data_IF_123213491225
#
_entry.id   IF_123213491225
#
_cell.length_a   1.000
_cell.length_b   1.000
_cell.length_c   1.000
_cell.angle_alpha   90.00
_cell.angle_beta   90.00
_cell.angle_gamma   90.00
#
_symmetry.space_group_name_H-M   'P 1'
#
loop_
_entity.id
_entity.type
_entity.pdbx_description
1 polymer ?
#
# COMPACT_ATOMS: atom_id res chain seq x y z
N UNK A 1 30.12 -1.29 -12.37
CA UNK A 1 29.30 -0.55 -11.38
C UNK A 1 27.78 0.12 -12.05
N UNK A 2 27.11 -1.11 -11.80
CA UNK A 2 25.51 -0.57 -12.49
C UNK A 2 24.88 -0.33 -10.83
N UNK A 3 24.63 1.10 -10.54
CA UNK A 3 23.86 1.72 -9.56
C UNK A 3 22.69 2.32 -10.34
N UNK A 4 21.40 1.41 -10.23
CA UNK A 4 19.77 2.05 -10.16
C UNK A 4 19.24 0.95 -9.78
N UNK A 5 18.54 0.95 -8.11
CA UNK A 5 17.74 0.37 -7.57
C UNK A 5 17.39 1.87 -6.70
N UNK A 6 17.25 2.90 -6.81
CA UNK A 6 16.86 3.87 -6.03
C UNK A 6 15.11 3.36 -5.50
N UNK A 7 14.64 3.00 -4.52
CA UNK A 7 13.56 2.63 -3.86
C UNK A 7 12.68 4.22 -4.51
N UNK A 8 12.09 4.70 -5.71
CA UNK A 8 11.22 5.72 -5.72
C UNK A 8 10.06 5.32 -4.66
N UNK A 9 10.32 6.02 -3.63
CA UNK A 9 9.25 5.90 -2.60
C UNK A 9 8.12 6.39 -2.93
N UNK A 10 7.06 5.57 -2.96
CA UNK A 10 5.44 5.60 -3.44
C UNK A 10 4.44 5.86 -2.53
N UNK A 11 4.24 6.79 -3.28
CA UNK A 11 2.14 7.64 -2.43
C UNK A 11 1.41 6.97 -3.26
N UNK A 12 1.08 6.03 -1.46
CA UNK A 12 -0.18 5.31 -1.52
C UNK A 12 -1.38 5.77 -1.44
N UNK A 13 -1.97 6.10 -2.24
CA UNK A 13 -3.38 7.06 -2.55
C UNK A 13 -4.29 6.34 -3.14
N UNK A 14 -3.79 5.42 -4.02
CA UNK A 14 -4.97 4.78 -4.05
C UNK A 14 -4.56 3.36 -4.48
N UNK A 15 -6.14 2.58 -5.11
CA UNK A 15 -5.52 0.57 -5.02
C UNK A 15 -4.71 0.70 -5.90
N UNK A 16 -4.65 0.63 -7.30
CA UNK A 16 -3.81 0.26 -7.96
C UNK A 16 -2.45 0.89 -7.51
N UNK A 17 -1.97 1.72 -7.03
CA UNK A 17 -0.55 2.09 -6.23
C UNK A 17 -0.22 1.27 -5.29
N UNK A 18 -1.06 1.13 -4.52
CA UNK A 18 -0.77 -0.20 -3.33
C UNK A 18 -0.81 -1.48 -4.02
N UNK A 19 -1.17 -1.79 -4.95
CA UNK A 19 -1.36 -3.44 -5.38
C UNK A 19 0.20 -3.37 -5.88
N UNK A 20 0.11 -2.35 -6.98
CA UNK A 20 2.05 -1.96 -7.44
C UNK A 20 2.76 -2.33 -6.47
N UNK A 21 3.08 -1.48 -5.23
CA UNK A 21 3.92 -1.15 -4.38
C UNK A 21 3.68 -2.39 -3.74
N UNK A 22 2.71 -3.36 -2.98
CA UNK A 22 2.74 -4.40 -2.89
C UNK A 22 3.57 -6.02 -3.40
N UNK A 23 3.31 -5.48 -4.49
CA UNK A 23 3.95 -6.71 -5.37
C UNK A 23 5.67 -5.92 -5.68
N UNK A 24 6.03 -5.18 -5.85
CA UNK A 24 7.38 -4.19 -5.87
C UNK A 24 8.69 -4.66 -4.35
N UNK A 25 7.56 -4.37 -3.29
CA UNK A 25 7.54 -4.66 -1.95
C UNK A 25 7.72 -6.45 -1.65
N UNK A 26 7.17 -7.02 -1.48
CA UNK A 26 7.30 -8.72 -1.73
C UNK A 26 8.38 -9.24 -2.15
N UNK A 27 8.77 -8.75 -4.29
CA UNK A 27 9.61 -9.08 -4.38
C UNK A 27 11.05 -9.11 -4.11
N UNK A 28 11.01 -7.63 -3.24
CA UNK A 28 12.15 -6.65 -2.32
C UNK A 28 12.59 -7.65 -1.60
N UNK A 29 11.96 -7.99 -0.13
CA UNK A 29 11.76 -8.93 0.62
C UNK A 29 11.96 -10.11 0.59
N UNK A 30 11.62 -10.44 -0.50
CA UNK A 30 12.23 -12.19 -0.97
C UNK A 30 13.55 -12.58 -1.38
N UNK A 31 13.70 -11.18 -2.22
CA UNK A 31 15.46 -11.39 -2.71
C UNK A 31 16.13 -10.77 -1.72
N UNK A 32 15.83 -10.11 -0.61
CA UNK A 32 16.65 -9.64 0.65
C UNK A 32 16.47 -11.08 1.80
N UNK A 33 15.73 -12.15 1.08
CA UNK A 33 15.40 -13.53 2.74
C UNK A 33 15.04 -12.79 4.25
N UNK A 34 13.89 -12.12 4.03
CA UNK A 34 13.31 -10.89 4.78
C UNK A 34 11.76 -11.25 4.94
N UNK A 35 11.28 -11.98 3.70
CA UNK A 35 9.63 -11.94 3.22
C UNK A 35 9.01 -12.69 4.19
N UNK A 36 9.70 -13.73 5.12
CA UNK A 36 8.84 -14.33 6.16
C UNK A 36 8.17 -13.52 7.70
N UNK A 37 9.53 -12.23 7.88
CA UNK A 37 9.45 -11.55 8.68
C UNK A 37 8.22 -10.39 8.74
N UNK A 38 7.41 -10.29 7.42
CA UNK A 38 6.74 -9.72 7.04
C UNK A 38 5.49 -10.35 7.23
N UNK A 39 5.73 -11.70 6.49
CA UNK A 39 4.24 -12.33 6.47
C UNK A 39 4.03 -13.09 7.57
N UNK A 40 4.88 -13.13 9.08
CA UNK A 40 4.60 -13.25 10.45
C UNK A 40 4.59 -14.47 10.09
N UNK A 41 4.89 -15.34 9.19
CA UNK A 41 5.20 -16.90 9.27
C UNK A 41 6.24 -17.31 9.86
N UNK A 42 7.37 -16.39 10.60
CA UNK A 42 8.34 -17.07 11.20
C UNK A 42 8.07 -17.29 12.83
N UNK A 43 7.65 -18.50 12.67
CA UNK A 43 7.91 -18.96 14.08
C UNK A 43 8.89 -19.58 14.59
N UNK A 44 10.39 -18.75 14.64
CA UNK A 44 11.22 -18.97 15.44
C UNK A 44 11.15 -18.88 16.79
N UNK A 45 11.31 -19.62 17.82
CA UNK A 45 10.82 -19.47 19.28
C UNK A 45 12.36 -19.21 19.23
N UNK A 46 12.23 -17.76 20.30
CA UNK A 46 12.94 -16.92 20.66
C UNK A 46 13.91 -17.79 21.44
N UNK A 47 13.86 -18.76 21.76
CA UNK A 47 14.45 -19.47 22.71
C UNK A 47 15.40 -20.74 22.23
N UNK A 48 16.97 -20.28 22.20
CA UNK A 48 18.05 -21.11 21.74
C UNK A 48 18.59 -21.26 20.56
N UNK A 49 19.12 -19.83 20.10
CA UNK A 49 20.74 -20.54 19.55
C UNK A 49 21.15 -18.60 19.21
N UNK A 50 22.27 -18.27 20.28
CA UNK A 50 23.43 -16.97 20.00
C UNK A 50 23.88 -16.90 18.86
N UNK A 51 23.05 -16.74 17.90
CA UNK A 51 24.14 -16.56 16.61
C UNK A 51 23.88 -14.61 16.53
N UNK A 52 25.36 -14.35 16.78
CA UNK A 52 24.79 -13.04 16.29
C UNK A 52 24.19 -11.82 14.53
N UNK A 53 23.34 -12.72 14.47
CA UNK A 53 22.81 -12.08 13.75
C UNK A 53 21.85 -11.95 13.43
N UNK A 54 21.01 -12.19 14.35
CA UNK A 54 19.51 -12.18 14.75
C UNK A 54 18.96 -10.64 14.90
N UNK A 55 19.64 -9.74 15.15
CA UNK A 55 19.38 -8.76 15.69
C UNK A 55 19.55 -7.74 14.74
N UNK A 56 19.87 -8.08 13.38
CA UNK A 56 20.55 -7.63 12.48
C UNK A 56 19.16 -7.30 10.92
N UNK A 57 18.04 -8.58 11.09
CA UNK A 57 17.40 -8.83 9.99
C UNK A 57 16.13 -8.25 10.03
N UNK A 58 15.64 -8.26 11.41
CA UNK A 58 14.09 -7.70 12.36
C UNK A 58 14.56 -6.14 11.50
N UNK A 59 15.34 -4.95 11.92
CA UNK A 59 15.91 -3.97 11.34
C UNK A 59 15.67 -3.91 10.03
N UNK A 60 16.75 -4.71 8.87
CA UNK A 60 16.21 -4.79 7.78
C UNK A 60 15.02 -4.65 7.13
N UNK A 61 14.33 -5.80 7.41
CA UNK A 61 12.75 -5.43 6.80
C UNK A 61 11.61 -4.34 7.21
N UNK A 62 12.56 -3.91 8.41
CA UNK A 62 10.77 -2.80 8.41
C UNK A 62 11.87 -1.13 7.71
N UNK A 63 13.13 -1.17 7.85
CA UNK A 63 13.80 -0.39 6.80
C UNK A 63 13.47 -0.24 5.72
N UNK A 64 13.49 -1.51 4.60
CA UNK A 64 13.25 -1.61 3.76
C UNK A 64 11.98 -0.94 3.00
N UNK A 65 10.44 -1.52 4.27
CA UNK A 65 9.91 -1.15 3.80
C UNK A 65 9.64 0.58 3.95
N UNK A 66 10.11 1.25 5.23
CA UNK A 66 9.97 2.61 5.16
C UNK A 66 10.45 3.60 4.26
N UNK A 67 11.75 2.44 3.59
CA UNK A 67 12.30 3.73 2.39
C UNK A 67 11.21 3.20 1.14
N UNK A 68 10.37 2.30 1.44
CA UNK A 68 9.76 2.39 -0.37
C UNK A 68 8.26 3.32 -0.18
N UNK A 69 7.87 4.21 0.95
CA UNK A 69 6.57 4.58 1.17
C UNK A 69 7.01 6.20 1.79
N UNK A 70 5.85 6.89 2.36
CA UNK A 70 5.99 8.45 1.87
C UNK A 70 6.51 9.04 3.29
N UNK A 71 6.77 9.90 3.72
CA UNK A 71 7.37 10.57 5.00
C UNK A 71 5.80 10.99 5.31
N UNK A 72 4.49 11.23 4.75
CA UNK A 72 3.19 10.91 5.41
C UNK A 72 2.89 9.68 5.80
N UNK A 73 3.01 9.00 5.30
CA UNK A 73 2.84 7.16 5.62
C UNK A 73 3.87 6.94 6.58
N UNK A 74 4.69 6.89 6.28
CA UNK A 74 6.23 7.07 7.56
C UNK A 74 5.57 7.43 8.68
N UNK A 75 4.89 8.66 8.73
CA UNK A 75 4.73 9.14 10.14
C UNK A 75 3.45 8.72 10.93
N UNK A 76 2.94 8.08 9.61
CA UNK A 76 1.17 7.80 10.42
C UNK A 76 1.78 6.23 11.00
N UNK A 77 2.69 5.76 10.44
CA UNK A 77 3.15 4.22 10.89
C UNK A 77 4.17 4.62 12.30
N UNK A 78 4.47 5.20 12.68
CA UNK A 78 5.99 5.64 13.22
C UNK A 78 5.99 4.69 14.88
N UNK A 79 4.48 4.59 15.32
CA UNK A 79 4.71 3.75 16.52
C UNK A 79 4.34 2.15 15.92
N UNK A 80 4.69 1.68 14.72
CA UNK A 80 4.68 0.32 14.48
C UNK A 80 6.41 0.26 15.04
N UNK A 81 7.02 -0.91 15.38
CA UNK A 81 8.18 -1.18 15.71
C UNK A 81 8.51 -2.26 14.74
N UNK A 82 7.68 -3.34 14.71
CA UNK A 82 7.94 -4.81 13.91
C UNK A 82 7.09 -4.22 12.40
N UNK A 83 8.02 -5.47 11.48
CA UNK A 83 7.86 -5.14 10.21
C UNK A 83 6.34 -5.77 9.51
N UNK A 84 5.92 -6.42 11.03
CA UNK A 84 4.47 -7.26 10.72
C UNK A 84 3.51 -5.74 11.13
N UNK A 85 3.89 -5.30 12.17
CA UNK A 85 2.88 -4.20 12.16
C UNK A 85 2.50 -3.30 11.44
N UNK A 86 3.96 -2.74 11.19
CA UNK A 86 4.18 -2.00 9.96
C UNK A 86 3.04 -2.25 8.80
N UNK A 87 3.28 -3.29 7.74
CA UNK A 87 2.66 -3.57 7.01
C UNK A 87 1.25 -3.80 7.00
N UNK A 88 0.89 -4.39 8.42
CA UNK A 88 -0.89 -4.44 8.47
C UNK A 88 -1.27 -3.05 8.74
N UNK A 89 -0.56 -1.84 9.71
CA UNK A 89 -1.01 -0.90 9.67
C UNK A 89 -0.97 0.21 7.95
N UNK A 90 -0.29 -0.38 7.15
CA UNK A 90 -0.33 0.27 5.93
C UNK A 90 -1.53 -0.43 5.20
N UNK A 91 -1.85 -1.91 5.20
CA UNK A 91 -2.79 -2.51 5.01
C UNK A 91 -3.90 -1.74 5.40
N UNK A 92 -4.10 -1.80 6.44
CA UNK A 92 -5.11 -0.84 7.32
C UNK A 92 -5.64 0.66 6.86
N UNK A 93 -4.60 1.38 6.88
CA UNK A 93 -4.72 2.88 5.95
C UNK A 93 -4.94 2.74 4.62
N UNK A 94 -4.43 1.78 3.79
CA UNK A 94 -5.15 1.65 2.74
C UNK A 94 -6.56 0.98 2.60
N UNK A 95 -7.20 -0.12 3.25
CA UNK A 95 -8.32 0.07 3.32
C UNK A 95 -9.38 1.01 3.32
N UNK A 96 -9.17 2.14 4.66
CA UNK A 96 -9.91 3.21 5.27
C UNK A 96 -9.86 3.78 3.65
N UNK A 97 -8.70 4.20 3.57
CA UNK A 97 -8.69 5.62 2.48
C UNK A 97 -9.37 4.84 0.95
N UNK A 98 -9.42 3.84 0.40
CA UNK A 98 -10.11 3.05 -0.64
C UNK A 98 -11.66 3.04 0.09
N UNK A 99 -11.89 3.02 0.72
CA UNK A 99 -13.29 2.68 1.19
C UNK A 99 -14.02 4.21 1.05
N UNK A 100 -13.20 5.25 1.75
CA UNK A 100 -13.46 6.60 1.85
C UNK A 100 -13.65 7.11 -0.05
N UNK A 101 -12.66 6.57 -0.20
CA UNK A 101 -12.37 7.10 -2.12
C UNK A 101 -13.44 6.50 -2.73
N UNK A 102 -14.28 5.11 -2.05
CA UNK A 102 -15.36 4.47 -2.72
C UNK A 102 -16.68 5.23 -2.29
N UNK A 103 -16.59 5.26 -1.00
CA UNK A 103 -17.89 6.49 -0.77
C UNK A 103 -18.17 7.76 -1.43
N UNK A 104 -16.71 8.56 -2.03
CA UNK A 104 -16.90 10.01 -2.25
C UNK A 104 -17.15 9.41 -3.81
N UNK A 105 -16.85 8.36 -4.69
CA UNK A 105 -17.04 7.90 -6.05
C UNK A 105 -19.04 7.99 -5.85
N UNK A 106 -18.91 7.04 -5.10
CA UNK A 106 -21.01 6.73 -5.31
C UNK A 106 -21.76 8.13 -4.77
N UNK A 107 -21.25 8.49 -4.00
CA UNK A 107 -21.70 9.92 -3.65
C UNK A 107 -21.78 10.74 -4.83
N UNK A 108 -20.91 10.99 -5.80
CA UNK A 108 -20.76 11.59 -6.86
C UNK A 108 -21.44 10.63 -8.04
N UNK A 109 -21.89 9.96 -8.37
CA UNK A 109 -22.53 9.07 -8.94
C UNK A 109 -24.03 9.24 -8.54
N UNK A 110 -24.32 9.04 -7.43
CA UNK A 110 -25.77 9.43 -6.82
C UNK A 110 -26.20 10.65 -7.01
N UNK A 111 -25.03 11.67 -6.65
CA UNK A 111 -25.86 13.22 -7.02
C UNK A 111 -25.75 13.52 -8.37
N UNK A 112 -25.30 12.84 -9.55
CA UNK A 112 -24.73 13.42 -10.82
C UNK A 112 -26.70 13.86 -11.46
N UNK A 113 -27.14 13.97 -11.05
CA UNK A 113 -28.08 14.82 -12.08
C UNK A 113 -27.96 15.53 -13.50
N UNK A 114 -28.07 15.30 -14.50
CA UNK A 114 -28.30 15.61 -15.33
C UNK A 114 -28.74 17.54 -15.69
N UNK A 115 -28.33 18.08 -15.87
CA UNK A 115 -28.36 19.89 -15.70
C UNK A 115 -29.01 20.14 -17.07
N UNK A 116 -28.90 19.27 -18.08
CA UNK A 116 -28.92 20.34 -19.76
C UNK A 116 -27.61 21.04 -20.25
N UNK A 117 -27.15 21.68 -19.44
CA UNK A 117 -25.44 22.28 -19.55
C UNK A 117 -24.70 21.92 -20.55
N UNK A 118 -24.61 20.37 -20.48
CA UNK A 118 -23.69 19.29 -21.22
C UNK A 118 -24.36 19.00 -21.90
N UNK A 119 -23.79 17.90 -23.20
CA UNK A 119 -24.31 16.76 -24.02
C UNK A 119 -24.87 15.82 -23.48
N UNK A 120 -25.96 14.89 -24.23
CA UNK A 120 -26.05 13.97 -23.15
C UNK A 120 -25.10 12.44 -23.49
N UNK A 121 -24.04 12.90 -24.18
CA UNK A 121 -22.85 11.88 -24.78
C UNK A 121 -22.13 12.51 -23.44
N UNK A 122 -21.75 13.37 -23.07
CA UNK A 122 -20.54 13.79 -21.99
C UNK A 122 -21.37 13.28 -20.90
N UNK A 123 -22.10 13.83 -20.45
CA UNK A 123 -22.89 13.34 -19.61
C UNK A 123 -23.17 11.53 -19.34
N UNK A 124 -23.37 10.78 -19.97
CA UNK A 124 -22.52 9.30 -19.80
C UNK A 124 -21.68 8.79 -20.01
N UNK A 125 -20.70 9.53 -20.63
CA UNK A 125 -19.30 9.38 -20.72
C UNK A 125 -18.73 9.46 -19.27
N UNK A 126 -19.21 11.07 -18.13
CA UNK A 126 -19.02 11.12 -16.56
C UNK A 126 -19.30 9.83 -16.14
N UNK A 127 -20.72 9.48 -16.40
CA UNK A 127 -21.34 8.40 -15.46
C UNK A 127 -20.30 6.72 -15.34
N UNK A 128 -19.66 6.61 -16.90
CA UNK A 128 -19.10 5.33 -17.22
C UNK A 128 -17.85 5.59 -16.47
N UNK A 129 -17.41 6.69 -16.27
CA UNK A 129 -15.79 6.74 -15.59
C UNK A 129 -15.96 6.89 -14.32
N UNK A 130 -17.22 7.34 -13.65
CA UNK A 130 -17.12 6.79 -12.44
C UNK A 130 -17.78 5.39 -11.96
N UNK A 131 -18.07 4.60 -12.69
CA UNK A 131 -18.33 3.47 -12.59
C UNK A 131 -17.47 2.34 -12.84
N UNK A 132 -16.62 2.76 -13.97
CA UNK A 132 -15.25 2.35 -14.13
C UNK A 132 -14.20 2.13 -13.48
N UNK A 133 -14.11 3.49 -12.11
CA UNK A 133 -13.44 3.73 -11.62
C UNK A 133 -13.50 2.89 -10.68
N UNK A 134 -15.24 3.05 -9.46
CA UNK A 134 -15.70 2.07 -8.66
C UNK A 134 -15.20 1.00 -8.99
N UNK A 135 -15.43 -0.29 -10.09
CA UNK A 135 -15.09 -1.31 -10.54
C UNK A 135 -13.48 -1.44 -9.94
N UNK A 136 -12.99 -0.58 -10.74
CA UNK A 136 -11.37 -0.72 -10.61
C UNK A 136 -11.29 -0.92 -8.86
N UNK A 137 -11.70 -0.69 -7.70
CA UNK A 137 -11.22 -0.25 -6.47
C UNK A 137 -11.24 -1.65 -6.09
N UNK A 138 -12.11 -3.14 -6.89
CA UNK A 138 -12.23 -4.44 -5.93
C UNK A 138 -10.50 -5.30 -5.95
#
# INVERSE_FOLDING_TARGET
IASADTPTCLTLIGPSNFQIWKLRITVKLWREKVLSMALGTDTCPITSLSIPGTTTIVPRAHGIIQDSISDALLLKTEMHTTTKDLFDALLSIHQVSSLTSAFYIFQQLFNSAWSGGSTISEHIALLQTLEARLAGMK
#
